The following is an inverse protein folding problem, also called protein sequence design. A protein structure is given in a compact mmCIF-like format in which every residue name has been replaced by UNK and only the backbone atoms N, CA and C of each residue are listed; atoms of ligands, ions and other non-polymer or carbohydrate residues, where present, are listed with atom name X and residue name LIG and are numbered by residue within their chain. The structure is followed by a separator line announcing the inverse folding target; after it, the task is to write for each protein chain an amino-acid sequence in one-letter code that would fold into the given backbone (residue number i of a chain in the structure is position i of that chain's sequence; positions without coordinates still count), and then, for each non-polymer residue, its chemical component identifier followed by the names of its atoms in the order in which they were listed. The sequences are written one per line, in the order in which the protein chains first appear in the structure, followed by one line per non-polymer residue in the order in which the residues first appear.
data_IF_509192706428
#
_entry.id   IF_509192706428
#
_cell.length_a   1.000
_cell.length_b   1.000
_cell.length_c   1.000
_cell.angle_alpha   90.00
_cell.angle_beta   90.00
_cell.angle_gamma   90.00
#
_symmetry.space_group_name_H-M   'P 1'
#
loop_
_entity.id
_entity.type
_entity.pdbx_description
1 polymer ?
#
# COMPACT_ATOMS: atom_id res chain seq x y z
N UNK A 1 1.94 11.53 37.15
CA UNK A 1 0.98 11.91 35.79
C UNK A 1 1.78 11.93 34.48
N UNK A 2 2.58 11.13 34.33
CA UNK A 2 3.64 10.88 33.24
C UNK A 2 2.92 10.05 31.96
N UNK A 3 1.89 9.13 32.17
CA UNK A 3 1.48 7.82 31.07
C UNK A 3 0.38 8.71 30.32
N UNK A 4 -0.54 9.73 30.25
CA UNK A 4 -1.20 10.23 29.39
C UNK A 4 -0.29 10.47 28.27
N UNK A 5 0.81 11.49 28.47
CA UNK A 5 1.27 12.24 27.31
C UNK A 5 1.96 11.44 26.00
N UNK A 6 2.89 10.40 26.91
CA UNK A 6 3.48 8.99 26.27
C UNK A 6 2.16 8.34 24.81
N UNK A 7 1.43 8.15 25.73
CA UNK A 7 0.16 7.16 25.10
C UNK A 7 -0.52 8.18 24.00
N UNK A 8 -0.52 9.24 23.81
CA UNK A 8 -0.96 10.11 22.71
C UNK A 8 0.13 10.60 21.90
N UNK A 9 1.03 10.24 22.19
CA UNK A 9 2.25 10.60 21.22
C UNK A 9 2.49 9.66 20.47
N UNK A 10 1.99 8.24 21.10
CA UNK A 10 2.14 6.89 19.91
C UNK A 10 0.99 6.91 19.45
N UNK A 11 -0.07 7.28 19.87
CA UNK A 11 -1.18 7.37 18.83
C UNK A 11 -1.02 8.05 17.84
N UNK A 12 -0.61 9.10 18.20
CA UNK A 12 -0.33 10.36 17.20
C UNK A 12 0.65 9.94 16.20
N UNK A 13 2.02 8.86 16.20
CA UNK A 13 2.51 8.58 15.64
C UNK A 13 2.02 7.36 15.13
N UNK A 14 1.09 6.41 15.34
CA UNK A 14 0.41 5.85 14.76
C UNK A 14 -0.55 5.84 13.44
N UNK A 15 -1.14 7.26 13.86
CA UNK A 15 -1.83 7.72 12.94
C UNK A 15 -1.10 8.59 11.71
N UNK A 16 0.29 8.98 11.85
CA UNK A 16 0.91 9.65 11.06
C UNK A 16 1.65 8.12 9.98
N UNK A 17 2.07 7.00 10.59
CA UNK A 17 1.91 5.67 9.72
C UNK A 17 0.88 5.13 8.75
N UNK A 18 -0.17 5.23 9.68
CA UNK A 18 -1.74 4.86 9.04
C UNK A 18 -1.81 5.68 7.45
N UNK A 19 -1.53 7.30 7.95
CA UNK A 19 -1.78 7.49 6.63
C UNK A 19 -0.45 7.43 5.22
N UNK A 20 0.57 7.39 6.16
CA UNK A 20 1.70 7.05 4.91
C UNK A 20 1.55 5.61 4.29
N UNK A 21 1.63 4.59 5.18
CA UNK A 21 0.47 3.25 4.24
C UNK A 21 -0.82 3.00 3.20
N UNK A 22 -1.17 3.93 4.27
CA UNK A 22 -2.75 4.34 3.14
C UNK A 22 -2.13 5.17 1.53
N UNK A 23 -1.33 6.00 1.72
CA UNK A 23 -0.66 6.66 0.50
C UNK A 23 -0.12 5.82 -0.11
N UNK A 24 0.83 4.65 0.16
CA UNK A 24 1.74 3.95 -0.65
C UNK A 24 0.32 3.15 -1.23
N UNK A 25 -0.33 2.45 -0.77
CA UNK A 25 -1.72 1.55 -1.55
C UNK A 25 -1.68 2.42 -2.35
N UNK A 26 -2.36 3.57 -2.21
CA UNK A 26 -3.40 4.09 -3.44
C UNK A 26 -2.07 4.62 -4.41
N UNK A 27 -0.52 4.74 -4.07
CA UNK A 27 0.22 5.04 -5.65
C UNK A 27 0.49 3.70 -5.99
N UNK A 28 0.62 2.44 -4.78
CA UNK A 28 0.91 1.14 -6.09
C UNK A 28 -0.21 0.69 -6.89
N UNK A 29 -1.69 1.03 -6.15
CA UNK A 29 -2.79 0.70 -6.97
C UNK A 29 -3.02 1.54 -8.27
N UNK A 30 -2.56 2.91 -8.28
CA UNK A 30 -2.60 3.26 -9.38
C UNK A 30 -1.31 3.11 -10.16
N UNK A 31 -0.19 2.50 -9.95
CA UNK A 31 0.81 2.03 -10.45
C UNK A 31 0.52 0.89 -11.56
N UNK A 32 -0.34 0.10 -10.73
CA UNK A 32 -0.85 -1.34 -11.08
C UNK A 32 -1.81 -0.81 -12.62
N UNK A 33 -3.07 -0.23 -12.05
CA UNK A 33 -3.81 0.34 -13.16
C UNK A 33 -3.26 1.23 -14.38
N UNK A 34 -2.62 1.74 -14.70
CA UNK A 34 -2.01 2.49 -15.48
C UNK A 34 -0.90 1.61 -16.16
N UNK A 35 -0.55 0.62 -15.98
CA UNK A 35 0.06 -0.88 -16.21
C UNK A 35 -1.04 -1.60 -17.00
N UNK A 36 -2.06 -1.78 -16.43
CA UNK A 36 -3.37 -2.94 -16.64
C UNK A 36 -4.10 -1.95 -18.05
N UNK A 37 -3.82 -0.72 -18.03
CA UNK A 37 -4.57 -0.15 -19.22
C UNK A 37 -2.94 0.17 -20.16
N UNK A 38 -1.71 0.26 -20.01
CA UNK A 38 -1.08 0.11 -20.92
C UNK A 38 -0.61 -1.45 -21.58
N UNK A 39 -0.98 -2.09 -20.44
CA UNK A 39 -1.23 -3.68 -21.44
C UNK A 39 -2.48 -4.24 -22.65
N UNK A 40 -3.47 -3.38 -21.90
CA UNK A 40 -4.28 -3.31 -22.62
C UNK A 40 -4.44 -3.15 -24.67
N UNK A 41 -3.80 -1.65 -23.96
CA UNK A 41 -3.79 -0.66 -25.35
C UNK A 41 -2.65 -1.51 -26.37
N UNK A 42 -1.55 -2.10 -25.79
CA UNK A 42 -0.39 -2.60 -26.90
C UNK A 42 -0.96 -4.41 -27.26
N UNK A 43 -1.59 -4.88 -26.34
CA UNK A 43 -2.69 -5.70 -26.98
C UNK A 43 -3.59 -5.82 -28.16
N UNK A 44 -4.29 -5.00 -28.11
CA UNK A 44 -5.57 -4.19 -28.92
C UNK A 44 -4.64 -3.79 -30.11
N UNK A 45 -3.52 -3.29 -29.61
CA UNK A 45 -2.55 -2.48 -30.98
C UNK A 45 -1.80 -3.66 -31.81
N UNK A 46 -1.55 -5.11 -31.22
CA UNK A 46 -1.35 -6.19 -31.51
C UNK A 46 0.53 -6.01 -31.83
N UNK A 47 1.03 -5.03 -30.64
CA UNK A 47 2.26 -4.51 -30.76
C UNK A 47 2.64 -4.98 -29.31
N UNK A 48 2.34 -5.70 -28.36
CA UNK A 48 2.60 -6.39 -27.37
C UNK A 48 3.91 -7.57 -27.98
N UNK A 49 4.77 -7.58 -27.66
CA UNK A 49 5.89 -8.07 -27.74
C UNK A 49 5.66 -9.73 -26.80
N UNK A 50 6.29 -10.71 -27.09
CA UNK A 50 6.05 -11.98 -26.61
C UNK A 50 7.47 -12.42 -24.93
N UNK A 51 8.29 -10.98 -25.72
CA UNK A 51 9.57 -10.94 -24.31
C UNK A 51 9.31 -9.80 -23.61
N UNK A 52 8.38 -9.51 -23.20
CA UNK A 52 7.76 -8.20 -22.05
C UNK A 52 8.11 -8.74 -20.67
N UNK A 53 9.53 -9.82 -20.40
CA UNK A 53 9.16 -10.60 -19.45
C UNK A 53 9.68 -9.16 -18.13
N UNK A 54 10.09 -8.54 -18.23
CA UNK A 54 10.33 -7.29 -17.62
C UNK A 54 9.25 -6.57 -17.19
N UNK A 55 8.43 -6.27 -18.06
CA UNK A 55 7.14 -5.79 -17.83
C UNK A 55 6.52 -6.20 -16.81
N UNK A 56 5.77 -7.66 -17.19
CA UNK A 56 5.74 -8.99 -15.91
C UNK A 56 5.78 -9.12 -15.13
N UNK A 57 7.13 -8.96 -14.84
CA UNK A 57 7.73 -9.45 -13.79
C UNK A 57 8.14 -7.85 -12.98
N UNK A 58 7.75 -6.89 -13.51
CA UNK A 58 8.01 -5.78 -12.74
C UNK A 58 6.91 -5.42 -12.19
N UNK A 59 5.17 -5.76 -12.58
CA UNK A 59 4.29 -5.83 -12.24
C UNK A 59 4.11 -6.76 -10.94
N UNK A 60 4.51 -8.02 -11.29
CA UNK A 60 4.34 -9.01 -9.99
C UNK A 60 5.05 -8.79 -9.17
N UNK A 61 6.08 -8.16 -8.90
CA UNK A 61 7.16 -7.23 -7.53
C UNK A 61 6.28 -5.83 -7.58
N UNK A 62 5.36 -4.67 -8.22
CA UNK A 62 4.05 -4.13 -7.56
C UNK A 62 3.23 -5.12 -6.88
N UNK A 63 2.75 -5.71 -7.25
CA UNK A 63 1.28 -6.24 -6.56
C UNK A 63 2.14 -6.90 -5.24
N UNK A 64 3.10 -8.15 -5.42
CA UNK A 64 3.86 -8.21 -3.90
C UNK A 64 3.83 -7.07 -2.82
N UNK A 65 4.75 -5.98 -2.88
CA UNK A 65 4.44 -4.93 -2.58
C UNK A 65 3.62 -4.32 -1.63
N UNK A 66 2.58 -4.22 -2.67
CA UNK A 66 1.17 -3.69 -2.53
C UNK A 66 0.48 -4.92 -1.13
N UNK A 67 0.86 -5.81 -1.47
CA UNK A 67 -0.12 -7.24 -0.35
C UNK A 67 1.30 -6.68 0.83
N UNK A 68 2.24 -6.51 1.29
CA UNK A 68 2.97 -6.41 2.11
C UNK A 68 2.29 -5.18 3.05
N UNK A 69 2.53 -3.57 2.02
CA UNK A 69 1.57 -2.46 2.85
C UNK A 69 0.71 -2.96 3.44
N UNK A 70 -0.40 -3.53 2.74
CA UNK A 70 -1.68 -3.74 2.89
C UNK A 70 -1.69 -4.17 4.35
N UNK A 71 -1.04 -5.79 4.24
CA UNK A 71 -1.13 -6.70 5.63
C UNK A 71 -0.25 -5.54 6.84
N UNK A 72 0.61 -4.63 7.18
CA UNK A 72 1.13 -3.78 7.68
C UNK A 72 -0.42 -2.78 8.17
N UNK A 73 -0.70 -2.31 7.33
CA UNK A 73 -2.43 -0.82 7.41
C UNK A 73 -2.78 -1.93 7.82
N UNK A 74 -3.49 -3.28 8.09
CA UNK A 74 -4.32 -3.72 8.83
C UNK A 74 -3.52 -3.63 10.78
N UNK A 75 -1.90 -4.38 9.85
CA UNK A 75 -1.83 -4.56 11.38
C UNK A 75 -2.13 -2.74 12.55
N UNK A 76 -1.70 -1.69 12.12
CA UNK A 76 -1.52 -0.87 12.24
C UNK A 76 -2.71 0.01 12.71
N UNK A 77 -3.75 -0.06 11.98
CA UNK A 77 -5.40 -0.21 12.08
C UNK A 77 -5.93 -0.96 13.20
N UNK A 78 -5.98 -2.04 13.37
CA UNK A 78 -5.92 -2.90 14.76
C UNK A 78 -5.53 -2.47 15.76
N UNK A 79 -4.19 -2.05 15.90
CA UNK A 79 -3.01 -1.38 17.16
C UNK A 79 -3.85 0.03 17.37
N UNK A 80 -4.10 0.82 16.42
CA UNK A 80 -5.17 1.96 16.58
C UNK A 80 -6.49 1.53 17.41
N UNK A 81 -6.94 0.58 16.95
CA UNK A 81 -8.49 0.26 17.42
C UNK A 81 -8.66 -0.03 18.96
N UNK A 82 -7.33 -0.58 19.44
CA UNK A 82 -7.20 -1.50 20.50
C UNK A 82 -6.47 -0.47 21.49
N UNK A 83 -5.42 0.56 20.87
CA UNK A 83 -5.17 1.78 21.70
C UNK A 83 -6.66 2.53 22.26
N UNK A 84 -7.36 2.95 21.09
CA UNK A 84 -8.32 3.80 21.31
C UNK A 84 -9.70 3.01 22.45
N UNK A 85 -9.56 1.96 22.25
CA UNK A 85 -10.62 1.25 23.60
C UNK A 85 -10.40 1.23 24.85
N UNK A 86 -8.97 1.24 25.11
CA UNK A 86 -8.13 1.75 26.68
C UNK A 86 -8.65 2.79 26.31
N UNK A 87 -8.30 4.19 26.05
CA UNK A 87 -8.86 5.30 26.68
C UNK A 87 -10.12 5.70 26.67
#
# INVERSE_FOLDING_TARGET
MENKSNETSTVAALLAKKKTLRTIVMVLSLLILLYGIYFVAKLVAGTWEANNTLGIVGLGVIVVALSLVTTQLTTVEKELKERQAKE
#
